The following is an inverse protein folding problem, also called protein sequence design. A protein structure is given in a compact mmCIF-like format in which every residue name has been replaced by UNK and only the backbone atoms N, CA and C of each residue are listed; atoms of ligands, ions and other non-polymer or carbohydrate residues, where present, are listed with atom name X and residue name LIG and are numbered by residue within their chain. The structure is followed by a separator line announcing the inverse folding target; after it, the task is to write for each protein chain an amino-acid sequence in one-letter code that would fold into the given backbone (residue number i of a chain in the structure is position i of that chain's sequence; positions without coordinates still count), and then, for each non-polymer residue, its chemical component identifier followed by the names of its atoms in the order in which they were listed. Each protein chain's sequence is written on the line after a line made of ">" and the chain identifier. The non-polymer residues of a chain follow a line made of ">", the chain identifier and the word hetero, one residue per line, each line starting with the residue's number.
data_IF_845099395425
#
_entry.id   IF_845099395425
#
_cell.length_a   1.000
_cell.length_b   1.000
_cell.length_c   1.000
_cell.angle_alpha   90.00
_cell.angle_beta   90.00
_cell.angle_gamma   90.00
#
_symmetry.space_group_name_H-M   'P 1'
#
loop_
_entity.id
_entity.type
_entity.pdbx_description
1 polymer ?
#
# COMPACT_ATOMS: atom_id res chain seq x y z
N UNK A 1 -8.42 -10.06 -5.80
CA UNK A 1 -8.64 -10.33 -4.35
C UNK A 1 -8.09 -9.85 -3.61
N UNK A 2 -8.77 -9.93 -2.23
CA UNK A 2 -7.82 -9.52 -1.23
C UNK A 2 -6.67 -10.82 -0.55
N UNK A 3 -5.75 -10.42 0.09
CA UNK A 3 -4.67 -11.23 0.51
C UNK A 3 -4.32 -11.27 2.01
N UNK A 4 -4.71 -12.14 2.52
CA UNK A 4 -4.63 -11.99 4.15
C UNK A 4 -2.94 -11.43 4.40
N UNK A 5 -2.89 -10.94 5.60
CA UNK A 5 -1.98 -10.80 6.14
C UNK A 5 -0.81 -11.74 7.16
N UNK A 6 -0.06 -12.21 7.09
CA UNK A 6 0.82 -12.61 7.21
C UNK A 6 2.15 -12.12 8.06
N UNK A 7 3.05 -13.15 8.70
CA UNK A 7 4.55 -12.68 9.20
C UNK A 7 5.69 -12.19 8.62
N UNK A 8 5.27 -12.48 7.02
CA UNK A 8 6.09 -12.44 5.87
C UNK A 8 5.39 -11.08 5.04
N UNK A 9 6.23 -10.66 4.51
CA UNK A 9 5.89 -9.69 3.16
C UNK A 9 5.27 -10.39 2.21
N UNK A 10 4.29 -9.91 1.77
CA UNK A 10 3.08 -10.59 0.70
C UNK A 10 3.57 -9.42 -0.76
N UNK A 11 4.24 -9.78 -1.89
CA UNK A 11 4.71 -9.65 -3.05
C UNK A 11 3.31 -9.76 -3.98
N UNK A 12 3.39 -8.00 -4.56
CA UNK A 12 2.55 -7.70 -6.22
C UNK A 12 3.09 -7.57 -6.81
N UNK A 13 2.70 -7.93 -8.45
CA UNK A 13 2.86 -7.31 -9.71
C UNK A 13 2.27 -6.62 -10.15
N UNK A 14 2.61 -4.81 -10.20
CA UNK A 14 1.69 -3.89 -10.87
C UNK A 14 2.70 -3.40 -12.01
N UNK A 15 2.03 -3.38 -13.12
CA UNK A 15 1.59 -2.57 -14.20
C UNK A 15 1.60 -1.42 -14.15
N UNK A 16 2.51 -0.32 -15.14
CA UNK A 16 2.03 0.81 -15.12
C UNK A 16 2.42 1.32 -16.54
N UNK A 17 1.33 1.60 -16.93
CA UNK A 17 0.68 2.31 -18.30
C UNK A 17 1.97 3.14 -19.18
N UNK A 18 3.21 3.12 -20.04
CA UNK A 18 3.84 3.51 -20.57
C UNK A 18 3.86 4.78 -20.93
N UNK A 19 4.85 6.12 -20.33
CA UNK A 19 4.28 7.53 -20.89
C UNK A 19 5.00 7.85 -20.54
N UNK A 20 5.09 9.47 -20.57
CA UNK A 20 5.54 10.66 -19.89
C UNK A 20 4.37 10.78 -18.60
N UNK A 21 5.35 10.78 -17.15
CA UNK A 21 4.86 10.50 -15.99
C UNK A 21 5.62 11.61 -15.37
N UNK A 22 4.68 12.64 -15.13
CA UNK A 22 5.42 13.54 -13.94
C UNK A 22 5.33 13.76 -12.59
N UNK A 23 4.14 12.50 -12.17
CA UNK A 23 4.40 12.33 -10.46
C UNK A 23 3.86 10.13 -10.81
N UNK A 24 4.04 9.97 -9.27
CA UNK A 24 3.35 8.31 -9.30
C UNK A 24 3.32 8.41 -7.52
N UNK A 25 1.93 8.11 -7.50
CA UNK A 25 1.56 7.56 -5.95
C UNK A 25 1.59 5.88 -5.70
N UNK A 26 2.01 5.05 -4.80
CA UNK A 26 1.48 3.82 -4.74
C UNK A 26 0.14 4.50 -3.35
N UNK A 27 -0.38 3.72 -3.42
CA UNK A 27 -1.78 3.28 -3.03
C UNK A 27 -1.84 1.95 -2.22
N UNK A 28 -1.93 1.49 -1.23
CA UNK A 28 -2.10 0.52 -0.58
C UNK A 28 -3.74 0.18 0.20
N UNK A 29 -4.65 -0.29 0.07
CA UNK A 29 -5.58 -0.53 0.81
C UNK A 29 -5.08 -1.59 1.48
N UNK A 30 -5.83 -1.20 3.45
CA UNK A 30 -5.15 -2.09 4.49
C UNK A 30 -6.71 -2.36 5.49
N UNK A 31 -7.34 -3.49 5.81
CA UNK A 31 -7.81 -3.29 7.01
C UNK A 31 -7.49 -4.59 8.10
N UNK A 32 -7.57 -3.66 9.08
CA UNK A 32 -6.97 -4.90 9.77
C UNK A 32 -7.63 -4.16 11.82
N UNK A 33 -7.88 -5.16 12.55
CA UNK A 33 -8.32 -4.88 13.91
C UNK A 33 -7.43 -3.63 13.96
N UNK A 34 -7.73 -2.83 14.83
CA UNK A 34 -8.07 -1.74 15.63
C UNK A 34 -6.71 -1.71 16.50
N UNK A 35 -6.38 -3.02 17.04
CA UNK A 35 -5.31 -2.96 17.86
C UNK A 35 -3.84 -3.71 16.82
N UNK A 36 -4.08 -3.50 16.45
CA UNK A 36 -2.79 -3.96 15.20
C UNK A 36 -2.16 -3.17 14.46
N UNK A 37 -0.76 -3.01 14.21
CA UNK A 37 -0.15 -1.96 13.38
C UNK A 37 -0.39 -1.82 12.03
N UNK A 38 -0.64 -0.29 11.91
CA UNK A 38 -1.52 0.22 10.47
C UNK A 38 -0.15 0.72 9.56
N UNK A 39 0.86 0.64 9.82
CA UNK A 39 1.92 0.86 9.30
C UNK A 39 2.82 0.10 8.65
N UNK A 40 2.68 -0.68 7.49
CA UNK A 40 3.78 -1.63 6.79
C UNK A 40 4.90 -0.63 6.37
N UNK A 41 5.89 -2.03 6.44
CA UNK A 41 7.04 -1.75 5.17
C UNK A 41 6.89 -1.84 3.77
N UNK A 42 7.61 -1.11 3.23
CA UNK A 42 7.22 -1.26 1.79
C UNK A 42 8.23 -1.10 1.01
N UNK A 43 8.35 -1.83 -0.10
CA UNK A 43 9.51 -2.00 -1.03
C UNK A 43 9.06 -1.78 -2.31
N UNK A 44 9.61 -1.39 -3.54
CA UNK A 44 9.24 -1.52 -4.57
C UNK A 44 10.60 -1.37 -5.48
N UNK A 45 11.04 -2.53 -5.94
CA UNK A 45 11.75 -3.07 -6.88
C UNK A 45 12.82 -3.31 -5.90
N UNK A 46 12.98 -3.90 -5.00
CA UNK A 46 13.87 -3.77 -3.81
C UNK A 46 13.69 -2.55 -3.22
N UNK A 47 13.74 -1.83 -3.32
CA UNK A 47 14.16 -0.29 -2.82
C UNK A 47 12.96 0.05 -1.70
N UNK A 48 13.11 -0.13 -0.43
CA UNK A 48 12.71 0.84 0.52
C UNK A 48 12.03 2.02 0.65
N UNK A 49 10.23 1.88 0.36
CA UNK A 49 9.72 3.44 0.26
C UNK A 49 9.46 3.49 1.98
N UNK A 50 9.54 5.20 2.19
CA UNK A 50 9.08 6.14 3.00
C UNK A 50 7.59 6.01 3.01
N UNK A 51 6.72 5.48 4.11
CA UNK A 51 5.73 5.23 4.81
C UNK A 51 5.13 6.90 5.25
N UNK A 52 5.03 7.82 4.78
CA UNK A 52 4.09 8.80 5.44
C UNK A 52 2.37 8.65 6.15
N UNK A 53 2.11 9.22 7.01
CA UNK A 53 0.59 8.98 7.78
C UNK A 53 -0.43 10.14 7.17
N UNK A 54 0.72 10.91 7.27
CA UNK A 54 -0.24 12.45 6.84
C UNK A 54 -0.93 12.33 5.19
N UNK A 55 -0.38 11.80 4.38
CA UNK A 55 -0.57 11.72 2.97
C UNK A 55 -1.93 10.33 3.13
N UNK A 56 -2.01 9.48 4.59
CA UNK A 56 -2.75 8.24 4.55
C UNK A 56 -3.72 8.87 4.67
N UNK A 57 -5.47 7.72 4.47
CA UNK A 57 -6.65 7.98 5.07
C UNK A 57 -6.98 6.26 5.69
N UNK A 58 -7.53 6.99 6.49
CA UNK A 58 -7.55 5.91 7.78
C UNK A 58 -9.33 6.32 8.39
N UNK A 59 -10.31 5.23 8.38
CA UNK A 59 -11.15 5.10 9.34
C UNK A 59 -11.50 3.95 9.81
N UNK A 60 -11.92 4.45 11.15
CA UNK A 60 -12.28 3.33 12.14
C UNK A 60 -13.75 3.27 12.01
N UNK A 61 -13.93 1.66 11.63
CA UNK A 61 -15.17 1.05 11.48
C UNK A 61 -15.61 0.50 13.18
N UNK A 62 -16.38 0.57 14.11
CA UNK A 62 -16.67 0.23 15.06
C UNK A 62 -18.25 -0.82 14.86
N UNK A 63 -18.27 -1.39 15.14
CA UNK A 63 -19.83 -2.14 15.26
C UNK A 63 -20.23 -3.14 16.56
N UNK A 64 -21.42 -3.58 16.80
CA UNK A 64 -21.46 -4.31 17.63
C UNK A 64 -20.53 -5.51 18.05
N UNK A 65 -20.30 -6.23 16.73
CA UNK A 65 -19.23 -7.46 16.80
C UNK A 65 -17.61 -7.20 16.39
N UNK A 66 -17.22 -6.10 15.89
CA UNK A 66 -16.08 -5.69 15.17
C UNK A 66 -15.86 -4.51 15.05
N UNK A 67 -14.18 -4.40 15.33
CA UNK A 67 -13.15 -2.97 15.54
C UNK A 67 -12.15 -3.26 14.26
N UNK A 68 -12.80 -2.70 13.31
CA UNK A 68 -11.65 -3.11 12.49
C UNK A 68 -11.07 -1.43 12.21
N UNK A 69 -9.68 -0.85 11.52
CA UNK A 69 -9.49 0.24 10.86
C UNK A 69 -9.35 -0.58 9.33
N UNK A 70 -9.85 0.37 8.24
CA UNK A 70 -9.91 0.55 7.05
C UNK A 70 -9.47 1.52 6.47
N UNK A 71 -7.74 1.50 5.75
CA UNK A 71 -7.30 2.72 5.60
C UNK A 71 -6.63 2.79 3.80
N UNK A 72 -6.16 3.59 2.99
CA UNK A 72 -4.87 3.78 2.20
C UNK A 72 -3.97 4.07 2.78
N UNK A 73 -3.00 3.95 2.45
CA UNK A 73 -1.27 4.30 2.57
C UNK A 73 -1.15 4.50 1.57
N UNK A 74 -1.18 6.22 1.07
CA UNK A 74 -0.72 6.84 0.13
C UNK A 74 0.85 7.50 -0.14
N UNK A 75 1.94 6.86 -0.81
CA UNK A 75 3.47 6.71 -0.68
C UNK A 75 3.86 7.63 -2.17
N UNK A 76 4.18 8.46 -1.81
CA UNK A 76 5.10 9.02 -3.30
C UNK A 76 6.14 8.01 -3.90
N UNK A 77 6.05 7.91 -5.31
CA UNK A 77 6.90 7.04 -5.69
C UNK A 77 7.69 8.31 -6.49
N UNK A 78 9.22 7.71 -6.35
CA UNK A 78 10.40 8.55 -7.17
C UNK A 78 10.08 7.59 -8.53
N UNK A 79 9.99 8.65 -9.58
CA UNK A 79 9.74 7.49 -10.84
C UNK A 79 10.98 7.50 -12.04
N UNK A 80 11.92 7.43 -11.30
CA UNK A 80 13.63 6.78 -11.19
C UNK A 80 13.10 5.44 -10.87
N UNK A 81 12.62 4.88 -10.07
CA UNK A 81 12.27 3.58 -9.09
C UNK A 81 11.43 3.05 -10.23
N UNK A 82 10.33 3.33 -11.31
CA UNK A 82 9.24 2.74 -11.86
C UNK A 82 9.64 2.23 -12.96
N UNK A 83 9.29 0.68 -13.65
CA UNK A 83 9.21 0.19 -14.26
C UNK A 83 7.99 -0.32 -15.09
N UNK A 84 8.27 -1.41 -16.23
CA UNK A 84 6.94 -1.70 -16.58
C UNK A 84 6.07 -1.95 -15.30
N UNK A 85 6.74 -3.35 -15.24
CA UNK A 85 6.06 -4.09 -14.57
C UNK A 85 6.97 -3.81 -12.85
N UNK A 86 5.94 -3.82 -11.66
CA UNK A 86 6.54 -3.25 -10.52
C UNK A 86 6.48 -4.49 -9.75
N UNK A 87 7.58 -4.99 -9.08
CA UNK A 87 7.19 -5.58 -7.51
C UNK A 87 7.19 -4.46 -6.65
N UNK A 88 6.30 -4.87 -5.79
CA UNK A 88 5.73 -4.04 -4.27
C UNK A 88 5.54 -5.11 -3.61
N UNK A 89 6.62 -5.11 -2.58
CA UNK A 89 6.53 -6.00 -1.12
C UNK A 89 5.68 -4.80 -0.02
N UNK A 90 4.64 -5.64 0.53
CA UNK A 90 4.24 -5.27 1.64
C UNK A 90 4.34 -5.94 3.11
N UNK A 91 4.90 -5.86 3.79
CA UNK A 91 5.28 -6.54 4.95
C UNK A 91 4.32 -5.80 6.24
N UNK A 92 3.87 -6.75 7.58
CA UNK A 92 3.78 -6.29 8.22
C UNK A 92 4.63 -7.08 9.80
N UNK A 93 4.89 -6.89 10.73
CA UNK A 93 5.34 -7.04 11.78
C UNK A 93 4.66 -8.18 12.76
N UNK A 94 3.48 -8.39 12.41
CA UNK A 94 2.71 -9.10 12.84
C UNK A 94 1.20 -9.47 11.63
N UNK A 95 0.48 -10.83 12.26
CA UNK A 95 -0.27 -11.42 11.40
C UNK A 95 -1.90 -10.39 11.43
N UNK A 96 -2.69 -10.75 10.82
CA UNK A 96 -3.98 -10.45 10.68
C UNK A 96 -4.91 -9.10 9.73
N UNK A 97 -5.86 -9.15 9.44
CA UNK A 97 -6.01 -8.51 8.64
C UNK A 97 -6.01 -8.90 6.82
N UNK A 98 -5.99 -7.84 6.45
CA UNK A 98 -6.00 -8.32 4.56
C UNK A 98 -5.73 -6.93 3.85
N UNK A 99 -4.80 -6.89 2.72
CA UNK A 99 -4.25 -6.37 1.91
C UNK A 99 -5.49 -6.23 1.07
N UNK A 100 -6.34 -5.20 0.84
CA UNK A 100 -7.60 -5.10 0.15
C UNK A 100 -7.24 -5.05 -1.54
N UNK A 101 -5.79 -3.99 -1.84
CA UNK A 101 -6.00 -3.21 -3.34
C UNK A 101 -4.12 -3.06 -3.09
N UNK A 102 -3.15 -2.91 -4.56
CA UNK A 102 -2.08 -2.24 -4.03
C UNK A 102 -1.96 -2.04 -5.70
N UNK A 103 -2.00 -0.55 -5.60
CA UNK A 103 -2.07 0.15 -6.86
C UNK A 103 -1.74 1.37 -7.41
N UNK A 104 -0.28 1.51 -8.62
CA UNK A 104 0.04 2.57 -8.61
C UNK A 104 -0.66 3.55 -9.49
N UNK A 105 -0.57 4.75 -8.96
CA UNK A 105 -1.73 5.82 -9.80
C UNK A 105 -0.15 6.45 -10.37
N UNK A 106 -0.07 6.54 -11.57
CA UNK A 106 0.87 7.73 -12.37
C UNK A 106 0.11 8.83 -12.93
N UNK A 107 0.88 10.29 -13.24
CA UNK A 107 -0.41 11.20 -13.69
C UNK A 107 0.99 12.11 -14.38
N UNK A 108 0.17 13.39 -15.28
CA UNK A 108 0.86 14.37 -15.99
C UNK A 108 0.14 15.67 -15.32
N UNK A 109 1.06 16.72 -14.89
CA UNK A 109 0.23 18.03 -14.90
C UNK A 109 -0.03 18.14 -16.12
N UNK A 110 -2.00 18.52 -16.11
CA UNK A 110 -2.44 19.05 -17.00
C UNK A 110 -2.03 20.30 -17.38
#
# INVERSE_FOLDING_TARGET
>A
TAVPIKASAETFMVEVPEGNMEYAELRIGISRHQSLNVIPEVKLNGKKLAVNLEQSYDKQISNAQKEYTWGIRTIPVPLDLLENVNKVEVGFDDEGGVISSVIIKTGSSL
#
